data_IF_535884214145
#
_entry.id   IF_535884214145
#
_cell.length_a   1.000
_cell.length_b   1.000
_cell.length_c   1.000
_cell.angle_alpha   90.00
_cell.angle_beta   90.00
_cell.angle_gamma   90.00
#
_symmetry.space_group_name_H-M   'P 1'
#
loop_
_entity.id
_entity.type
_entity.pdbx_description
1 polymer ?
#
# COMPACT_ATOMS: atom_id res chain seq x y z
N UNK A 1 -13.37 26.08 16.76
CA UNK A 1 -13.30 24.26 16.61
C UNK A 1 -14.31 23.74 15.32
N UNK A 2 -15.72 23.91 16.07
CA UNK A 2 -16.60 23.08 14.80
C UNK A 2 -16.73 24.50 13.59
N UNK A 3 -16.67 25.61 13.74
CA UNK A 3 -16.95 26.44 12.58
C UNK A 3 -15.73 26.42 11.88
N UNK A 4 -14.59 25.99 12.11
CA UNK A 4 -13.49 25.37 10.87
C UNK A 4 -13.71 24.19 10.39
N UNK A 5 -14.34 23.52 11.21
CA UNK A 5 -14.51 22.10 10.32
C UNK A 5 -15.68 22.25 9.59
N UNK A 6 -17.00 23.51 9.99
CA UNK A 6 -17.62 23.45 8.75
C UNK A 6 -17.42 23.91 7.65
N UNK A 7 -16.61 25.18 7.76
CA UNK A 7 -15.53 25.40 6.71
C UNK A 7 -15.07 25.29 5.67
N UNK A 8 -14.45 23.85 6.14
CA UNK A 8 -14.03 22.84 5.12
C UNK A 8 -14.81 21.75 4.89
N UNK A 9 -15.78 21.42 5.65
CA UNK A 9 -16.40 20.16 4.91
C UNK A 9 -17.91 20.44 4.03
N UNK A 10 -18.07 22.31 4.16
CA UNK A 10 -18.36 22.61 3.46
C UNK A 10 -17.97 23.03 1.69
N UNK A 11 -16.27 23.62 1.89
CA UNK A 11 -15.89 23.52 0.51
C UNK A 11 -15.66 21.94 0.19
N UNK A 12 -15.74 21.15 0.90
CA UNK A 12 -15.67 20.00 0.03
C UNK A 12 -17.56 19.39 -0.28
N UNK A 13 -18.08 20.13 -0.48
CA UNK A 13 -19.48 19.94 -0.48
C UNK A 13 -20.69 18.89 0.38
N UNK A 14 -19.92 18.92 1.39
CA UNK A 14 -20.89 18.06 2.55
C UNK A 14 -21.46 19.19 3.48
N UNK A 15 -23.07 18.67 3.25
CA UNK A 15 -23.75 19.39 4.11
C UNK A 15 -23.96 19.36 5.76
N UNK A 16 -23.65 20.46 6.23
CA UNK A 16 -23.15 19.89 8.12
C UNK A 16 -24.55 20.87 8.43
N UNK A 17 -25.22 20.43 9.63
CA UNK A 17 -26.03 20.76 10.92
C UNK A 17 -25.26 21.01 12.06
N UNK A 18 -25.37 22.29 12.59
CA UNK A 18 -24.70 21.60 14.10
C UNK A 18 -25.81 21.82 15.23
N UNK A 19 -25.32 21.26 16.19
CA UNK A 19 -26.45 20.30 17.26
C UNK A 19 -25.37 21.26 17.99
N UNK A 20 -26.32 22.02 19.75
CA UNK A 20 -25.32 22.82 20.82
C UNK A 20 -25.16 21.25 21.81
N UNK A 21 -26.35 20.44 22.32
CA UNK A 21 -26.47 19.55 23.12
C UNK A 21 -27.07 18.04 22.45
N UNK A 22 -26.81 17.20 22.96
CA UNK A 22 -27.49 15.65 22.97
C UNK A 22 -28.34 15.59 22.46
N UNK A 23 -29.58 16.11 23.12
CA UNK A 23 -30.98 15.98 22.71
C UNK A 23 -31.24 17.03 21.61
N UNK A 24 -30.56 18.03 21.45
CA UNK A 24 -30.78 18.88 19.88
C UNK A 24 -30.29 18.02 19.03
N UNK A 25 -29.31 17.31 19.31
CA UNK A 25 -28.82 16.45 18.31
C UNK A 25 -30.01 14.89 17.92
N UNK A 26 -30.22 14.52 18.82
CA UNK A 26 -31.73 13.49 18.40
C UNK A 26 -32.23 13.93 17.82
N UNK A 27 -33.19 15.52 18.07
CA UNK A 27 -34.18 15.86 17.53
C UNK A 27 -33.95 16.16 15.86
N UNK A 28 -33.07 16.46 15.63
CA UNK A 28 -32.54 16.54 14.32
C UNK A 28 -32.33 15.35 13.52
N UNK A 29 -31.99 14.67 13.97
CA UNK A 29 -31.87 12.93 13.82
C UNK A 29 -33.11 12.36 12.99
N UNK A 30 -34.12 12.85 14.25
CA UNK A 30 -35.33 12.01 13.79
C UNK A 30 -35.79 13.10 13.24
N UNK A 31 -36.16 14.47 12.60
CA UNK A 31 -37.09 15.26 11.41
C UNK A 31 -35.95 15.34 10.48
N UNK A 32 -34.83 14.80 10.08
CA UNK A 32 -33.70 14.96 8.98
C UNK A 32 -33.22 14.07 8.59
N UNK A 33 -32.66 13.59 7.36
CA UNK A 33 -31.99 12.52 6.96
C UNK A 33 -30.31 13.35 7.18
N UNK A 34 -29.56 12.09 8.04
CA UNK A 34 -28.03 12.21 7.92
C UNK A 34 -27.56 10.90 7.56
N UNK A 35 -26.20 11.18 7.12
CA UNK A 35 -25.54 9.73 6.98
C UNK A 35 -24.36 9.53 8.25
N UNK A 36 -24.00 10.90 8.67
CA UNK A 36 -22.77 10.32 9.88
C UNK A 36 -23.28 11.64 11.21
N UNK A 37 -22.48 11.42 11.96
CA UNK A 37 -22.87 12.29 12.85
C UNK A 37 -21.12 12.56 13.37
N UNK A 38 -20.62 13.80 13.99
CA UNK A 38 -19.18 14.13 14.17
C UNK A 38 -19.29 14.92 15.76
N UNK A 39 -18.79 13.98 16.77
CA UNK A 39 -19.46 14.44 18.27
C UNK A 39 -18.07 15.29 18.83
N UNK A 40 -18.40 15.91 19.48
CA UNK A 40 -17.07 15.92 20.95
C UNK A 40 -16.78 14.85 22.01
N UNK A 41 -15.52 14.48 22.47
CA UNK A 41 -15.51 13.13 23.56
C UNK A 41 -16.12 13.08 24.59
N UNK A 42 -16.89 14.14 24.57
CA UNK A 42 -17.74 13.72 25.81
C UNK A 42 -19.12 13.52 25.93
N UNK A 43 -19.24 12.56 24.98
CA UNK A 43 -20.74 12.27 24.31
C UNK A 43 -20.83 10.79 23.96
N UNK A 44 -21.56 9.84 23.75
CA UNK A 44 -21.65 8.55 24.39
C UNK A 44 -22.66 8.24 22.31
N UNK A 45 -21.95 7.70 21.55
CA UNK A 45 -21.96 7.45 20.26
C UNK A 45 -23.56 6.29 20.36
N UNK A 46 -24.04 5.65 21.31
CA UNK A 46 -25.15 4.77 21.22
C UNK A 46 -26.50 5.72 21.34
N UNK A 47 -26.55 6.88 21.32
CA UNK A 47 -27.33 7.37 21.47
C UNK A 47 -28.24 8.12 20.45
N UNK A 48 -27.38 7.98 19.44
CA UNK A 48 -27.21 8.78 18.49
C UNK A 48 -28.22 8.09 17.11
N UNK A 49 -27.95 6.88 17.22
CA UNK A 49 -27.67 5.79 16.20
C UNK A 49 -27.39 5.86 15.16
N UNK A 50 -26.80 7.15 14.75
CA UNK A 50 -25.54 7.22 13.02
C UNK A 50 -24.51 6.69 13.29
N UNK A 51 -23.96 6.53 11.89
CA UNK A 51 -22.44 5.98 11.58
C UNK A 51 -21.74 7.90 12.46
N UNK A 52 -20.70 7.20 13.81
CA UNK A 52 -20.19 8.47 14.63
C UNK A 52 -18.56 8.57 14.47
N UNK A 53 -18.43 9.98 14.29
CA UNK A 53 -17.36 9.91 14.62
C UNK A 53 -16.93 10.79 15.61
N UNK A 54 -15.73 10.77 16.62
CA UNK A 54 -15.61 11.10 18.12
C UNK A 54 -14.26 12.15 17.89
N UNK A 55 -14.52 12.98 17.90
CA UNK A 55 -13.26 14.05 18.40
C UNK A 55 -13.21 14.62 19.64
N UNK A 56 -11.92 14.56 20.17
CA UNK A 56 -11.35 14.88 21.12
C UNK A 56 -10.20 16.27 21.15
N UNK A 57 -10.28 17.10 22.19
CA UNK A 57 -9.06 17.90 22.26
C UNK A 57 -7.91 17.53 23.46
N UNK A 58 -8.32 16.26 24.17
CA UNK A 58 -7.53 15.32 25.57
C UNK A 58 -7.34 14.12 24.63
N UNK A 59 -5.97 13.86 24.27
CA UNK A 59 -5.46 12.38 23.59
C UNK A 59 -5.51 11.57 24.81
N UNK A 60 -6.35 10.82 25.16
CA UNK A 60 -6.68 9.52 26.11
C UNK A 60 -6.73 8.43 25.44
N UNK A 61 -5.84 7.32 25.60
CA UNK A 61 -5.71 6.09 24.56
C UNK A 61 -7.16 5.50 25.61
N UNK A 62 -7.40 5.29 26.42
CA UNK A 62 -8.61 5.04 27.23
C UNK A 62 -10.02 4.88 26.56
N UNK A 63 -10.18 6.38 26.46
CA UNK A 63 -11.54 7.14 25.49
C UNK A 63 -11.62 6.88 24.39
N UNK A 64 -9.75 6.53 24.04
CA UNK A 64 -10.13 6.28 22.28
C UNK A 64 -11.09 4.76 22.14
N UNK A 65 -9.98 3.67 23.31
CA UNK A 65 -10.55 2.31 23.35
C UNK A 65 -12.13 2.39 23.41
N UNK A 66 -12.62 3.31 24.51
CA UNK A 66 -14.10 3.33 24.69
C UNK A 66 -15.22 3.61 23.61
N UNK A 67 -14.91 4.94 23.12
CA UNK A 67 -15.46 5.61 22.12
C UNK A 67 -15.31 4.74 20.71
N UNK A 68 -14.63 3.66 20.59
CA UNK A 68 -14.48 2.85 19.06
C UNK A 68 -15.13 1.33 19.63
N UNK A 69 -15.44 0.95 21.23
CA UNK A 69 -16.33 0.19 21.38
C UNK A 69 -17.82 0.55 21.65
N UNK A 70 -17.68 1.58 21.92
CA UNK A 70 -19.30 1.83 21.85
C UNK A 70 -19.97 2.87 20.21
N UNK A 71 -19.30 1.92 19.01
CA UNK A 71 -19.29 2.13 18.22
C UNK A 71 -19.29 3.24 17.07
N UNK A 72 -17.97 4.36 17.62
CA UNK A 72 -17.20 4.93 16.70
C UNK A 72 -17.19 4.68 15.62
N UNK A 73 -16.56 4.85 14.59
CA UNK A 73 -16.31 4.76 13.35
C UNK A 73 -14.80 5.12 12.92
N UNK A 74 -14.25 6.14 14.04
CA UNK A 74 -12.99 6.75 14.01
C UNK A 74 -13.05 7.56 15.22
N UNK A 75 -11.75 7.96 15.74
CA UNK A 75 -11.50 8.75 16.57
C UNK A 75 -10.14 9.96 16.24
N UNK A 76 -10.78 11.21 16.25
CA UNK A 76 -9.56 12.48 15.67
C UNK A 76 -9.29 13.30 17.04
N UNK A 77 -8.04 13.63 16.69
CA UNK A 77 -7.21 14.38 17.98
C UNK A 77 -6.89 16.00 17.13
N UNK A 78 -7.05 17.32 17.29
CA UNK A 78 -6.67 18.05 16.51
C UNK A 78 -5.07 18.26 17.16
N UNK A 79 -4.09 18.69 15.93
CA UNK A 79 -4.63 19.01 14.49
C UNK A 79 -5.11 18.11 13.55
N UNK A 80 -6.43 18.29 12.87
CA UNK A 80 -6.82 17.04 12.48
C UNK A 80 -6.47 16.43 10.89
N UNK A 81 -6.22 15.41 10.78
CA UNK A 81 -6.21 15.05 9.58
C UNK A 81 -7.28 15.10 8.43
N UNK A 82 -7.49 16.52 7.93
CA UNK A 82 -9.15 16.50 6.83
C UNK A 82 -9.12 15.12 6.10
N UNK A 83 -7.36 14.54 5.71
CA UNK A 83 -7.84 13.35 4.84
C UNK A 83 -8.49 12.25 4.94
N UNK A 84 -7.92 11.60 6.22
CA UNK A 84 -8.76 10.52 7.19
C UNK A 84 -10.14 11.36 7.66
N UNK A 85 -10.29 11.98 7.62
CA UNK A 85 -12.09 12.38 8.41
C UNK A 85 -13.12 12.14 6.74
N UNK A 86 -12.26 12.73 5.95
CA UNK A 86 -13.02 12.62 4.23
C UNK A 86 -13.11 11.11 4.21
N UNK A 87 -11.94 10.43 3.83
CA UNK A 87 -11.93 8.96 3.69
C UNK A 87 -13.11 8.27 4.46
N UNK A 88 -13.26 8.41 5.98
CA UNK A 88 -14.04 7.73 6.67
C UNK A 88 -15.45 8.18 6.64
N UNK A 89 -15.74 9.59 5.98
CA UNK A 89 -17.26 10.04 5.45
C UNK A 89 -17.60 9.73 4.49
N UNK A 90 -16.52 9.88 3.00
CA UNK A 90 -16.96 8.96 1.90
C UNK A 90 -17.16 7.04 2.16
N UNK A 91 -16.19 6.90 3.14
CA UNK A 91 -16.56 5.35 3.48
C UNK A 91 -18.30 5.06 3.51
N UNK A 92 -18.82 6.00 4.23
CA UNK A 92 -20.48 5.93 4.94
C UNK A 92 -20.93 6.11 3.90
N UNK A 93 -20.80 7.24 2.87
CA UNK A 93 -21.71 7.18 2.02
C UNK A 93 -21.77 6.43 0.69
N UNK A 94 -20.40 5.46 0.50
CA UNK A 94 -20.66 4.37 -0.37
C UNK A 94 -21.22 2.85 -0.30
N UNK A 95 -21.70 2.76 1.63
CA UNK A 95 -22.41 2.03 2.09
C UNK A 95 -23.89 2.00 1.48
N UNK A 96 -24.55 2.69 1.55
CA UNK A 96 -26.12 2.85 1.18
C UNK A 96 -26.60 2.72 -0.13
N UNK A 97 -25.75 2.61 -1.01
CA UNK A 97 -26.43 2.79 -2.71
C UNK A 97 -26.18 1.25 -3.06
N UNK A 98 -25.94 0.29 -2.15
CA UNK A 98 -26.55 -1.31 -2.38
C UNK A 98 -27.21 -1.97 -1.63
N UNK A 99 -28.41 -1.30 -1.16
CA UNK A 99 -29.60 -1.82 -0.16
C UNK A 99 -30.71 -1.25 -1.27
N UNK A 100 -30.90 -1.83 -2.21
CA UNK A 100 -32.65 -2.63 -2.74
C UNK A 100 -32.77 -3.67 -3.66
N UNK A 101 -32.82 -4.70 -2.90
CA UNK A 101 -33.09 -6.33 -3.35
C UNK A 101 -33.30 -6.98 -1.87
N UNK A 102 -34.33 -7.71 -1.88
CA UNK A 102 -34.96 -8.33 -1.16
C UNK A 102 -33.89 -9.91 -0.96
N UNK A 103 -34.39 -10.76 0.18
CA UNK A 103 -33.00 -11.77 0.58
C UNK A 103 -33.11 -13.29 0.10
N UNK A 104 -32.26 -13.87 -0.38
CA UNK A 104 -32.01 -15.07 0.29
C UNK A 104 -31.05 -15.57 1.42
N UNK A 105 -30.94 -16.60 2.90
CA UNK A 105 -30.70 -17.08 3.47
C UNK A 105 -28.79 -16.97 3.21
N UNK A 106 -28.62 -17.07 4.64
CA UNK A 106 -27.25 -17.69 5.46
C UNK A 106 -26.87 -18.48 4.66
N UNK A 107 -24.80 -18.34 4.79
CA UNK A 107 -23.83 -19.30 5.15
C UNK A 107 -22.99 -18.61 4.39
N UNK A 108 -21.92 -18.37 5.17
CA UNK A 108 -20.31 -18.62 5.39
C UNK A 108 -19.68 -17.21 4.92
N UNK A 109 -18.65 -17.64 5.72
CA UNK A 109 -17.15 -16.64 5.96
C UNK A 109 -16.98 -15.63 5.12
N UNK A 110 -16.99 -14.61 5.94
CA UNK A 110 -16.25 -13.19 5.49
C UNK A 110 -15.22 -13.63 5.01
N UNK A 111 -14.91 -13.88 3.66
CA UNK A 111 -13.96 -13.24 3.52
C UNK A 111 -13.25 -11.63 3.17
N UNK A 112 -12.07 -11.96 3.15
CA UNK A 112 -11.51 -9.80 2.82
C UNK A 112 -12.06 -9.42 1.41
N UNK A 113 -12.46 -8.87 0.98
CA UNK A 113 -12.50 -8.21 0.06
C UNK A 113 -11.32 -7.57 -1.04
N UNK A 114 -10.75 -8.16 -1.72
CA UNK A 114 -9.86 -8.16 -2.58
C UNK A 114 -10.22 -6.67 -3.26
N UNK A 115 -9.49 -5.89 -2.51
CA UNK A 115 -10.19 -4.58 -3.64
C UNK A 115 -9.37 -4.90 -4.81
N UNK A 116 -10.03 -4.48 -6.08
CA UNK A 116 -9.51 -5.22 -7.47
C UNK A 116 -8.71 -3.41 -7.71
N UNK A 117 -7.03 -3.55 -7.10
CA UNK A 117 -6.11 -3.03 -7.64
C UNK A 117 -6.07 -2.92 -8.59
N UNK A 118 -6.55 -2.22 -10.02
CA UNK A 118 -6.38 -2.51 -11.23
C UNK A 118 -4.57 -2.53 -11.42
N UNK A 119 -4.03 -3.37 -11.75
CA UNK A 119 -2.49 -3.56 -11.61
C UNK A 119 -2.29 -2.74 -12.89
N UNK A 120 -1.45 -1.65 -12.62
CA UNK A 120 -0.77 -0.50 -13.72
C UNK A 120 0.35 -1.75 -14.32
N UNK A 121 0.57 -1.60 -15.46
CA UNK A 121 0.94 -2.22 -16.64
C UNK A 121 2.13 -2.30 -16.35
N UNK A 122 3.54 -2.86 -17.18
CA UNK A 122 4.40 -3.13 -17.97
C UNK A 122 4.55 -2.06 -18.49
N UNK A 123 4.78 -0.69 -18.40
CA UNK A 123 5.10 0.19 -19.69
C UNK A 123 6.23 -0.10 -20.27
N UNK A 124 6.53 0.22 -21.49
CA UNK A 124 8.17 0.00 -22.38
C UNK A 124 7.18 -1.13 -23.66
N UNK A 125 8.62 -0.68 -24.42
CA UNK A 125 8.65 -1.65 -25.70
C UNK A 125 10.30 -2.03 -25.90
N UNK A 126 10.90 -1.65 -25.17
CA UNK A 126 12.66 -2.00 -25.31
C UNK A 126 12.64 -3.70 -24.85
N UNK A 127 13.67 -4.22 -25.90
CA UNK A 127 14.48 -5.53 -25.47
C UNK A 127 13.69 -6.26 -24.31
N UNK A 128 14.59 -4.87 -23.44
CA UNK A 128 15.19 -5.44 -22.17
C UNK A 128 13.88 -5.94 -21.14
N UNK A 129 13.11 -5.01 -21.55
CA UNK A 129 11.34 -5.21 -20.79
C UNK A 129 10.50 -5.88 -21.11
N UNK A 130 11.08 -6.54 -22.44
CA UNK A 130 10.12 -7.56 -23.38
C UNK A 130 10.46 -8.85 -22.89
N UNK A 131 11.61 -9.17 -22.07
CA UNK A 131 12.31 -9.73 -21.78
C UNK A 131 12.01 -10.13 -20.70
N UNK A 132 11.83 -9.54 -19.73
CA UNK A 132 11.39 -9.01 -18.12
C UNK A 132 9.80 -9.83 -18.52
N UNK A 133 9.09 -9.58 -19.52
CA UNK A 133 7.62 -9.63 -19.59
C UNK A 133 7.58 -11.17 -19.88
N UNK A 134 8.41 -11.58 -20.80
CA UNK A 134 8.91 -13.09 -21.13
C UNK A 134 8.96 -14.25 -19.90
N UNK A 135 9.87 -13.52 -19.19
CA UNK A 135 10.59 -14.48 -18.07
C UNK A 135 8.80 -14.80 -17.07
N UNK A 136 8.30 -12.92 -16.58
CA UNK A 136 7.37 -13.27 -15.99
C UNK A 136 6.24 -13.78 -16.51
N UNK A 137 5.93 -13.99 -18.07
CA UNK A 137 5.21 -15.43 -18.29
C UNK A 137 5.34 -16.81 -18.45
N UNK A 138 6.64 -17.22 -18.47
CA UNK A 138 7.34 -18.80 -18.37
C UNK A 138 6.91 -19.00 -16.95
N UNK A 139 7.02 -18.07 -16.04
CA UNK A 139 7.96 -18.50 -14.31
C UNK A 139 6.43 -18.17 -13.77
N UNK A 140 5.36 -17.39 -14.11
CA UNK A 140 4.35 -17.14 -13.48
C UNK A 140 3.50 -18.46 -13.07
N UNK A 141 3.26 -19.07 -14.07
CA UNK A 141 2.33 -20.72 -13.26
C UNK A 141 2.65 -21.49 -12.80
N UNK A 142 4.40 -21.35 -12.64
CA UNK A 142 5.01 -22.59 -11.80
C UNK A 142 4.94 -21.70 -10.27
N UNK A 143 5.18 -22.14 -9.34
CA UNK A 143 5.37 -22.10 -7.63
C UNK A 143 6.61 -21.62 -7.72
N UNK A 144 7.49 -22.04 -8.47
CA UNK A 144 9.19 -21.39 -8.58
C UNK A 144 8.72 -19.94 -7.13
N UNK A 145 10.13 -20.06 -7.01
CA UNK A 145 9.98 -18.43 -5.82
C UNK A 145 10.95 -18.03 -6.64
N UNK A 146 11.04 -16.56 -6.69
CA UNK A 146 11.96 -16.11 -8.03
C UNK A 146 12.55 -14.55 -6.98
N UNK A 147 13.62 -14.34 -7.01
CA UNK A 147 14.33 -13.11 -6.51
C UNK A 147 14.47 -12.51 -8.10
N UNK A 148 13.99 -10.91 -7.10
CA UNK A 148 13.71 -10.11 -8.29
C UNK A 148 14.67 -8.72 -8.21
N UNK A 149 15.89 -8.59 -9.16
CA UNK A 149 17.11 -7.82 -9.02
C UNK A 149 16.79 -6.44 -9.69
N UNK A 150 17.11 -5.64 -9.36
CA UNK A 150 17.28 -4.54 -9.91
C UNK A 150 16.83 -3.00 -8.70
N UNK A 151 17.78 -2.06 -9.52
CA UNK A 151 17.99 -0.88 -8.67
C UNK A 151 16.44 -0.26 -7.91
N UNK A 152 16.52 0.76 -6.82
CA UNK A 152 15.32 1.10 -6.28
C UNK A 152 14.69 2.22 -7.93
N UNK A 153 13.32 1.94 -7.39
CA UNK A 153 12.16 2.94 -8.46
C UNK A 153 12.42 2.04 -9.90
N UNK A 154 12.63 0.86 -9.83
CA UNK A 154 13.05 0.58 -11.20
C UNK A 154 11.70 -0.37 -12.07
N UNK A 155 10.40 -0.80 -10.46
CA UNK A 155 9.05 -1.52 -10.45
C UNK A 155 9.71 -2.86 -10.43
N UNK A 156 9.96 -3.15 -9.33
CA UNK A 156 10.40 -4.53 -9.02
C UNK A 156 9.14 -5.47 -8.35
N UNK A 157 8.46 -4.23 -7.44
CA UNK A 157 7.28 -4.83 -6.71
C UNK A 157 6.34 -5.15 -7.89
N UNK A 158 6.25 -4.10 -8.88
CA UNK A 158 4.98 -4.64 -10.44
C UNK A 158 5.41 -5.82 -10.83
N UNK A 159 6.83 -6.09 -11.34
CA UNK A 159 6.58 -7.57 -11.40
C UNK A 159 6.51 -8.81 -10.84
N UNK A 160 6.55 -8.30 -9.09
CA UNK A 160 6.15 -9.50 -8.24
C UNK A 160 4.79 -9.69 -8.23
N UNK A 161 3.59 -8.22 -8.10
CA UNK A 161 1.97 -8.31 -8.53
C UNK A 161 1.74 -9.02 -9.90
N UNK A 162 2.68 -9.03 -10.86
CA UNK A 162 2.62 -9.73 -12.32
C UNK A 162 2.68 -10.87 -12.35
N UNK A 163 3.96 -11.74 -11.35
CA UNK A 163 3.62 -13.01 -11.64
C UNK A 163 2.76 -13.35 -10.41
N UNK A 164 2.17 -13.29 -9.43
CA UNK A 164 1.08 -13.52 -8.75
C UNK A 164 -0.17 -13.57 -9.77
N UNK A 165 -0.02 -12.44 -10.41
CA UNK A 165 -1.73 -11.83 -11.58
C UNK A 165 -2.18 -13.25 -12.26
N UNK A 166 -0.66 -13.48 -12.71
CA UNK A 166 -0.55 -14.62 -13.84
C UNK A 166 -0.29 -15.99 -13.50
N UNK A 167 0.01 -16.17 -11.96
CA UNK A 167 0.33 -17.84 -11.79
C UNK A 167 -1.23 -18.54 -11.06
N UNK A 168 -1.01 -19.56 -10.72
CA UNK A 168 -2.27 -20.79 -9.97
C UNK A 168 -2.71 -19.92 -8.97
N UNK A 169 -2.38 -18.90 -8.77
CA UNK A 169 -2.80 -18.22 -7.37
C UNK A 169 -3.27 -16.87 -7.23
N UNK A 170 -3.76 -16.55 -8.46
CA UNK A 170 -4.05 -15.10 -8.73
C UNK A 170 -5.35 -14.89 -7.72
N UNK A 171 -6.05 -15.29 -7.97
CA UNK A 171 -7.36 -15.26 -7.01
C UNK A 171 -7.08 -15.61 -5.20
N UNK A 172 -5.47 -16.04 -4.81
CA UNK A 172 -5.75 -15.95 -3.77
C UNK A 172 -4.59 -14.53 -2.81
N UNK A 173 -4.37 -14.39 -1.65
CA UNK A 173 -3.80 -13.58 -0.98
C UNK A 173 -2.01 -13.12 -1.62
N UNK A 174 -1.92 -11.74 -1.46
CA UNK A 174 -0.93 -11.34 -2.44
C UNK A 174 -0.30 -10.59 -1.13
N UNK A 175 0.17 -10.92 -0.36
CA UNK A 175 0.69 -10.06 0.82
C UNK A 175 1.87 -9.25 0.65
N UNK A 176 2.25 -8.08 1.29
CA UNK A 176 3.54 -7.72 1.01
C UNK A 176 4.48 -7.28 2.38
N UNK A 177 5.43 -7.19 2.20
CA UNK A 177 6.05 -6.83 3.34
C UNK A 177 7.92 -6.24 2.88
N UNK A 178 7.98 -5.21 3.60
CA UNK A 178 9.24 -4.11 3.01
C UNK A 178 10.18 -3.97 4.24
N UNK A 179 10.76 -4.87 3.88
CA UNK A 179 11.99 -5.68 4.85
C UNK A 179 12.54 -3.83 5.18
N UNK A 180 12.71 -3.22 4.47
CA UNK A 180 14.09 -1.95 4.79
C UNK A 180 13.30 -0.79 5.83
N UNK A 181 11.58 -1.05 6.02
CA UNK A 181 10.41 -0.22 6.61
C UNK A 181 10.07 -0.79 7.98
N UNK A 182 10.59 -1.36 8.11
CA UNK A 182 10.66 -2.13 9.57
C UNK A 182 11.59 -2.16 10.37
N UNK A 183 11.70 -2.06 11.56
CA UNK A 183 13.16 -1.97 12.58
C UNK A 183 13.40 -3.44 12.59
N UNK A 184 14.27 -3.74 12.86
CA UNK A 184 15.08 -5.15 12.57
C UNK A 184 14.33 -6.15 14.09
N UNK A 185 14.24 -5.47 15.16
CA UNK A 185 13.49 -6.06 16.08
C UNK A 185 12.29 -6.20 16.44
N UNK A 186 11.19 -5.40 14.86
CA UNK A 186 9.61 -6.19 14.85
C UNK A 186 10.04 -7.24 13.47
N UNK A 187 10.95 -7.16 12.60
CA UNK A 187 10.62 -7.62 11.40
C UNK A 187 10.33 -9.48 11.68
N UNK A 188 10.43 -9.98 12.62
CA UNK A 188 10.40 -11.13 13.25
C UNK A 188 9.11 -11.23 13.49
N UNK A 189 8.53 -10.26 14.32
CA UNK A 189 7.24 -10.64 14.69
C UNK A 189 6.54 -10.01 13.91
N UNK A 190 6.76 -9.19 12.90
CA UNK A 190 5.46 -9.07 11.70
C UNK A 190 5.91 -10.48 10.70
N UNK A 191 6.29 -10.72 10.01
CA UNK A 191 6.90 -12.09 9.48
C UNK A 191 6.04 -12.94 10.12
N UNK A 192 6.24 -13.73 10.87
CA UNK A 192 5.45 -14.58 12.05
C UNK A 192 4.85 -14.54 12.66
N UNK A 193 4.91 -13.68 13.11
CA UNK A 193 3.89 -13.59 14.43
C UNK A 193 3.95 -13.71 15.90
N UNK A 194 3.18 -13.30 16.55
CA UNK A 194 3.76 -13.04 17.80
C UNK A 194 2.44 -13.48 18.76
N UNK A 195 2.49 -14.50 19.82
CA UNK A 195 1.97 -14.70 20.75
C UNK A 195 1.81 -13.94 22.02
N UNK A 196 0.33 -14.09 22.74
CA UNK A 196 0.16 -12.65 23.59
C UNK A 196 1.47 -12.88 25.15
N UNK A 197 2.21 -11.83 25.10
CA UNK A 197 3.26 -11.70 26.53
C UNK A 197 4.58 -12.15 25.98
N UNK A 198 4.50 -12.31 24.94
CA UNK A 198 6.04 -12.86 23.81
C UNK A 198 7.22 -11.22 23.94
N UNK A 199 6.56 -10.04 24.03
CA UNK A 199 7.67 -9.28 24.69
C UNK A 199 6.67 -7.90 24.80
N UNK A 200 7.07 -7.19 25.81
CA UNK A 200 6.36 -5.92 26.35
C UNK A 200 5.13 -4.97 26.00
N UNK A 201 5.13 -5.17 24.75
CA UNK A 201 4.11 -4.39 23.84
C UNK A 201 3.25 -5.31 23.21
N UNK A 202 2.90 -6.59 23.18
CA UNK A 202 2.65 -7.59 23.02
C UNK A 202 0.91 -8.01 24.16
N UNK A 203 0.25 -6.84 23.95
CA UNK A 203 -1.24 -7.03 24.68
C UNK A 203 -1.70 -8.26 23.89
N UNK A 204 -1.83 -8.43 22.58
CA UNK A 204 -2.76 -9.57 22.00
C UNK A 204 -1.75 -10.48 20.92
N UNK A 205 -2.23 -11.68 20.68
CA UNK A 205 -1.61 -12.98 19.77
C UNK A 205 -2.00 -11.55 18.30
N UNK A 206 -1.33 -11.80 17.45
CA UNK A 206 -1.42 -11.23 16.11
C UNK A 206 -0.63 -12.09 15.16
N UNK A 207 -1.31 -12.62 14.46
CA UNK A 207 -1.23 -13.09 12.86
C UNK A 207 -0.01 -12.73 12.00
N UNK A 208 1.29 -13.56 11.40
CA UNK A 208 1.91 -12.48 10.51
C UNK A 208 1.90 -12.81 9.05
N UNK A 209 2.53 -11.82 8.98
CA UNK A 209 2.68 -12.18 7.12
C UNK A 209 2.55 -13.51 6.07
N UNK A 210 3.60 -14.36 7.12
CA UNK A 210 3.40 -16.20 6.24
C UNK A 210 1.69 -16.46 6.67
N UNK A 211 1.24 -16.27 7.85
CA UNK A 211 -0.08 -16.86 7.92
C UNK A 211 -0.94 -16.41 7.07
N UNK A 212 -1.15 -14.60 6.86
CA UNK A 212 -2.10 -14.00 6.18
C UNK A 212 -1.96 -14.18 4.99
N UNK A 213 -0.45 -14.83 3.81
CA UNK A 213 -0.49 -14.90 2.64
C UNK A 213 -0.50 -16.99 2.60
N UNK A 214 -1.27 -17.18 3.60
CA UNK A 214 -1.64 -18.89 3.09
C UNK A 214 -2.53 -19.03 2.29
N UNK A 215 -1.76 -20.24 0.99
CA UNK A 215 -2.61 -20.09 0.13
C UNK A 215 -1.95 -19.14 -1.07
N UNK A 216 -1.54 -18.05 -0.63
CA UNK A 216 -1.11 -17.29 -1.97
C UNK A 216 0.22 -17.11 -2.35
N UNK A 217 0.40 -15.46 -2.39
CA UNK A 217 2.17 -15.07 -2.17
C UNK A 217 2.40 -14.06 -1.46
N UNK A 218 3.60 -14.25 -1.03
CA UNK A 218 4.24 -13.47 0.38
C UNK A 218 5.27 -12.71 -1.07
N UNK A 219 5.29 -11.33 -1.19
CA UNK A 219 6.13 -10.58 -1.30
C UNK A 219 7.16 -9.73 0.07
N UNK A 220 8.63 -10.03 -0.31
CA UNK A 220 9.51 -9.74 0.52
C UNK A 220 10.25 -8.64 -0.17
N UNK A 221 10.11 -7.17 -0.11
CA UNK A 221 10.74 -6.12 -0.91
C UNK A 221 12.07 -6.26 -0.18
N UNK A 222 13.12 -5.36 -0.47
CA UNK A 222 14.66 -5.17 0.33
C UNK A 222 15.06 -6.02 1.26
N UNK A 223 14.84 -7.32 0.51
CA UNK A 223 15.14 -8.67 1.27
C UNK A 223 16.39 -8.81 2.11
N UNK A 224 17.62 -8.14 1.49
CA UNK A 224 18.69 -7.89 1.67
C UNK A 224 19.19 -6.66 2.61
N UNK A 225 17.96 -5.90 3.24
CA UNK A 225 18.27 -5.49 4.53
C UNK A 225 17.67 -6.41 5.54
N UNK A 226 17.48 -7.15 5.71
CA UNK A 226 16.88 -7.97 6.94
C UNK A 226 18.41 -8.61 7.72
N UNK A 227 17.99 -8.64 9.11
CA UNK A 227 18.44 -9.35 10.04
C UNK A 227 18.80 -10.85 9.51
N UNK A 228 20.18 -10.99 10.36
CA UNK A 228 20.97 -12.30 9.78
C UNK A 228 19.67 -13.39 10.61
N UNK A 229 19.15 -12.86 11.95
CA UNK A 229 18.34 -13.96 12.75
C UNK A 229 16.70 -13.77 11.85
N UNK A 230 16.17 -13.04 11.46
CA UNK A 230 15.16 -13.23 10.49
C UNK A 230 15.11 -13.98 9.43
N UNK A 231 16.58 -13.84 8.64
CA UNK A 231 17.03 -14.45 7.77
C UNK A 231 17.22 -15.90 8.10
N UNK A 232 17.37 -16.24 8.67
CA UNK A 232 17.71 -17.75 9.58
C UNK A 232 16.25 -18.04 9.60
N UNK A 233 15.43 -17.75 10.59
CA UNK A 233 13.92 -18.07 10.66
C UNK A 233 12.95 -18.10 9.09
N UNK A 234 12.90 -17.00 7.83
CA UNK A 234 12.84 -17.05 6.74
C UNK A 234 13.19 -18.22 6.06
N UNK A 235 14.53 -18.57 5.97
CA UNK A 235 15.02 -20.06 5.59
C UNK A 235 14.31 -21.32 6.11
N UNK A 236 14.05 -21.26 7.54
CA UNK A 236 13.50 -22.49 8.03
C UNK A 236 11.84 -22.81 7.41
N UNK A 237 11.15 -21.36 7.59
CA UNK A 237 9.57 -21.54 6.64
C UNK A 237 10.11 -21.69 5.59
N UNK A 238 10.78 -21.32 4.22
CA UNK A 238 10.96 -21.87 3.31
C UNK A 238 11.57 -23.59 3.34
N UNK A 239 11.68 -23.84 3.86
CA UNK A 239 12.49 -25.82 4.04
C UNK A 239 11.27 -26.21 4.57
N UNK A 240 10.66 -26.24 5.37
CA UNK A 240 10.05 -26.79 5.94
C UNK A 240 8.22 -26.81 5.96
N UNK A 241 8.01 -25.42 5.07
CA UNK A 241 6.72 -24.85 4.84
C UNK A 241 6.11 -24.64 6.07
N UNK A 242 6.83 -24.78 7.29
CA UNK A 242 6.13 -24.06 8.46
C UNK A 242 6.85 -23.13 9.22
N UNK A 243 5.91 -22.35 10.44
CA UNK A 243 6.40 -21.08 11.17
C UNK A 243 5.99 -21.31 12.19
N UNK A 244 6.55 -20.34 13.40
CA UNK A 244 6.18 -20.59 14.56
C UNK A 244 6.17 -19.45 14.94
N UNK A 245 5.15 -18.80 15.71
CA UNK A 245 5.67 -17.09 16.28
C UNK A 245 6.37 -17.06 17.31
N UNK A 246 6.71 -15.51 17.44
CA UNK A 246 7.39 -15.24 17.95
C UNK A 246 6.57 -15.46 19.51
N UNK A 247 7.68 -16.41 20.21
CA UNK A 247 7.33 -16.48 21.97
C UNK A 247 6.49 -17.47 21.73
N UNK A 248 6.27 -18.45 21.15
CA UNK A 248 4.94 -19.82 21.17
C UNK A 248 6.00 -20.92 20.34
N UNK A 249 5.35 -22.04 20.45
CA UNK A 249 6.37 -23.50 20.52
C UNK A 249 5.36 -24.08 19.35
N UNK A 250 3.74 -23.85 18.86
CA UNK A 250 3.38 -24.45 18.13
C UNK A 250 4.36 -24.40 16.91
N UNK A 251 4.30 -25.18 15.90
CA UNK A 251 4.23 -24.96 13.95
C UNK A 251 2.85 -24.96 13.84
N UNK A 252 2.99 -24.18 12.66
CA UNK A 252 1.70 -23.61 11.86
C UNK A 252 2.21 -24.05 10.38
N UNK A 253 1.79 -24.76 9.81
CA UNK A 253 1.79 -25.02 8.52
C UNK A 253 1.23 -24.01 7.68
N UNK A 254 1.83 -23.44 6.66
CA UNK A 254 1.72 -22.62 5.54
C UNK A 254 1.93 -23.07 4.11
N UNK A 255 1.37 -22.98 3.08
CA UNK A 255 1.64 -22.84 2.17
C UNK A 255 1.64 -21.79 1.01
N UNK A 256 3.03 -20.76 1.04
CA UNK A 256 3.81 -19.55 0.50
C UNK A 256 3.87 -20.15 -1.02
N UNK A 257 3.83 -19.36 -1.74
CA UNK A 257 4.64 -19.03 -3.26
C UNK A 257 5.62 -17.56 -2.38
N UNK A 258 6.83 -17.23 -2.51
CA UNK A 258 7.38 -16.16 -2.17
C UNK A 258 8.45 -16.05 -3.37
N UNK A 259 7.92 -14.78 -3.20
CA UNK A 259 8.86 -13.89 -4.54
C UNK A 259 9.80 -12.56 -3.47
N UNK A 260 10.82 -12.84 -3.56
CA UNK A 260 11.94 -11.74 -3.10
C UNK A 260 12.17 -10.92 -3.56
N UNK A 261 12.73 -9.25 -3.35
CA UNK A 261 13.15 -8.24 -4.46
C UNK A 261 14.55 -7.88 -3.64
N UNK A 262 15.38 -6.87 -4.53
CA UNK A 262 16.81 -6.51 -3.90
C UNK A 262 17.16 -5.33 -4.45
N UNK A 263 17.54 -4.21 -4.01
CA UNK A 263 18.66 -3.32 -5.06
C UNK A 263 19.87 -3.84 -4.74
N UNK A 264 20.25 -4.53 -3.64
CA UNK A 264 21.65 -4.86 -3.48
C UNK A 264 21.78 -5.92 -3.93
N UNK A 265 23.48 -6.06 -4.26
CA UNK A 265 24.47 -6.87 -4.61
C UNK A 265 24.63 -7.74 -3.64
N UNK A 266 23.48 -8.95 -3.61
CA UNK A 266 23.55 -10.42 -2.23
C UNK A 266 24.50 -10.94 -2.76
N UNK A 267 25.62 -11.24 -3.73
CA UNK A 267 26.64 -11.89 -3.61
C UNK A 267 27.47 -11.03 -2.91
N UNK A 268 28.29 -10.02 -2.82
CA UNK A 268 28.68 -8.81 -2.41
C UNK A 268 28.39 -8.87 -0.97
N UNK A 269 26.66 -8.47 -0.05
CA UNK A 269 26.61 -8.78 1.08
C UNK A 269 27.01 -10.26 1.76
N UNK A 270 26.81 -11.38 1.06
CA UNK A 270 27.13 -13.13 1.75
C UNK A 270 28.78 -12.91 1.36
N UNK A 271 29.56 -12.04 0.73
CA UNK A 271 31.10 -12.02 0.75
C UNK A 271 31.73 -11.39 2.65
N UNK A 272 30.71 -10.01 2.53
CA UNK A 272 30.64 -9.43 3.29
C UNK A 272 29.94 -9.55 5.18
N UNK A 273 29.43 -10.88 5.08
CA UNK A 273 28.53 -11.36 6.15
C UNK A 273 27.29 -10.91 6.88
N UNK A 274 26.82 -9.81 5.70
CA UNK A 274 25.31 -9.69 5.93
C UNK A 274 24.05 -10.43 5.69
N UNK A 275 24.64 -11.04 5.10
CA UNK A 275 23.57 -11.98 4.33
C UNK A 275 23.72 -13.54 3.83
N UNK A 276 22.80 -14.61 4.39
CA UNK A 276 23.30 -16.02 4.57
C UNK A 276 23.25 -16.64 3.11
N UNK A 277 24.25 -17.02 2.95
CA UNK A 277 24.71 -17.92 1.29
C UNK A 277 23.44 -19.15 1.30
N UNK A 278 23.15 -20.13 2.28
CA UNK A 278 21.93 -20.87 2.12
C UNK A 278 20.90 -19.98 2.22
N UNK A 279 20.30 -19.47 2.44
CA UNK A 279 18.93 -18.50 2.27
C UNK A 279 18.88 -17.66 1.03
N UNK A 280 20.24 -17.74 0.49
CA UNK A 280 20.23 -16.92 -1.10
C UNK A 280 19.41 -18.11 -2.05
N UNK A 281 20.89 -19.48 -2.12
CA UNK A 281 20.17 -20.43 -3.23
C UNK A 281 18.83 -21.38 -2.88
N UNK A 282 17.96 -20.37 -1.79
CA UNK A 282 16.82 -21.08 -1.87
C UNK A 282 15.89 -19.94 -2.00
N UNK A 283 15.98 -18.97 -2.18
CA UNK A 283 15.39 -17.42 -2.87
C UNK A 283 15.81 -17.63 -4.50
N UNK A 284 16.86 -17.67 -4.56
CA UNK A 284 17.40 -17.64 -6.14
C UNK A 284 16.99 -18.81 -6.75
N UNK A 285 15.92 -19.47 -6.96
CA UNK A 285 15.47 -20.71 -7.86
C UNK A 285 15.49 -20.01 -9.46
N UNK A 286 14.91 -18.67 -9.57
CA UNK A 286 14.70 -17.89 -10.68
C UNK A 286 15.16 -16.63 -10.37
N UNK A 287 16.00 -16.08 -11.09
CA UNK A 287 16.14 -14.57 -11.13
C UNK A 287 15.55 -13.73 -12.47
N UNK A 288 15.27 -12.38 -11.99
CA UNK A 288 14.53 -11.83 -12.84
C UNK A 288 15.39 -10.43 -12.76
N UNK A 289 16.23 -9.83 -13.74
CA UNK A 289 17.05 -8.63 -13.68
C UNK A 289 15.70 -7.57 -14.20
N UNK A 290 15.43 -6.50 -13.16
CA UNK A 290 14.74 -5.42 -14.10
C UNK A 290 16.04 -4.52 -14.94
N UNK A 291 15.84 -4.09 -15.47
CA UNK A 291 17.00 -2.91 -16.06
C UNK A 291 16.57 -1.59 -15.30
N UNK A 292 17.27 -0.90 -14.87
CA UNK A 292 17.35 0.63 -14.51
C UNK A 292 17.01 1.03 -16.14
N UNK A 293 16.19 2.24 -15.87
CA UNK A 293 15.38 3.20 -16.38
C UNK A 293 16.92 3.71 -17.67
N UNK A 294 18.06 4.19 -17.44
CA UNK A 294 19.02 4.95 -18.57
C UNK A 294 19.06 3.64 -19.13
N UNK A 295 18.99 2.38 -19.28
CA UNK A 295 19.33 1.28 -20.41
C UNK A 295 18.60 0.89 -21.69
N UNK A 296 16.93 1.52 -21.35
CA UNK A 296 15.81 1.48 -21.79
C UNK A 296 15.57 2.86 -21.98
N UNK A 297 16.27 3.63 -22.73
CA UNK A 297 15.68 5.20 -22.92
C UNK A 297 14.98 5.29 -24.11
N UNK A 298 14.50 4.40 -24.70
CA UNK A 298 13.59 4.59 -25.39
C UNK A 298 12.12 3.94 -25.30
N UNK A 299 12.03 3.90 -23.66
CA UNK A 299 10.52 3.76 -23.25
C UNK A 299 10.41 5.19 -22.11
N UNK A 300 11.53 5.98 -22.05
CA UNK A 300 10.80 7.09 -21.51
C UNK A 300 9.84 7.69 -22.18
N UNK A 301 9.77 8.04 -22.93
CA UNK A 301 8.65 8.60 -23.90
C UNK A 301 7.19 8.06 -23.73
N UNK A 302 6.85 6.73 -23.53
CA UNK A 302 5.75 5.70 -23.24
C UNK A 302 5.29 6.30 -21.72
N UNK A 303 6.34 6.17 -20.69
CA UNK A 303 6.10 6.50 -19.20
C UNK A 303 5.91 8.28 -19.20
N UNK A 304 6.76 8.70 -19.84
CA UNK A 304 6.11 10.53 -19.87
C UNK A 304 4.88 10.63 -20.08
N UNK A 305 4.04 10.21 -21.52
CA UNK A 305 2.88 10.07 -22.00
C UNK A 305 1.88 9.17 -20.77
N UNK A 306 2.34 7.99 -20.18
CA UNK A 306 1.55 7.59 -19.35
C UNK A 306 1.13 8.52 -18.13
N UNK A 307 2.01 8.45 -17.39
CA UNK A 307 2.19 9.35 -16.54
C UNK A 307 1.49 10.98 -16.59
N UNK A 308 1.45 11.94 -17.57
CA UNK A 308 0.83 12.75 -17.58
C UNK A 308 -0.84 12.19 -17.97
N UNK A 309 -1.27 11.27 -18.69
CA UNK A 309 -2.20 11.27 -18.55
C UNK A 309 -2.87 10.67 -17.11
N UNK A 310 -2.46 9.89 -16.21
CA UNK A 310 -2.32 9.28 -15.21
C UNK A 310 -2.43 9.89 -14.18
N UNK A 311 -1.43 11.07 -13.84
CA UNK A 311 -1.21 12.38 -13.21
C UNK A 311 -2.87 13.28 -13.43
N UNK A 312 -2.72 13.63 -14.28
CA UNK A 312 -4.20 14.88 -15.01
C UNK A 312 -5.25 14.40 -14.62
N UNK A 313 -6.00 13.17 -15.27
CA UNK A 313 -6.85 12.25 -14.59
C UNK A 313 -7.26 12.04 -13.35
N UNK A 314 -5.71 12.20 -12.26
CA UNK A 314 -6.17 12.09 -10.73
C UNK A 314 -6.47 13.26 -10.23
N UNK A 315 -5.53 14.31 -10.57
CA UNK A 315 -6.12 15.73 -10.54
C UNK A 315 -7.34 16.56 -11.10
N UNK A 316 -8.03 15.99 -11.68
CA UNK A 316 -9.00 16.08 -12.42
C UNK A 316 -8.71 17.45 -13.38
N UNK A 317 -7.55 17.38 -13.72
CA UNK A 317 -7.36 18.75 -14.83
C UNK A 317 -7.21 17.71 -16.10
N UNK A 318 -6.98 18.74 -17.18
CA UNK A 318 -6.57 19.07 -18.76
C UNK A 318 -5.74 18.58 -18.77
N UNK A 319 -5.86 17.02 -19.88
CA UNK A 319 -4.56 16.97 -20.51
C UNK A 319 -3.54 17.68 -20.74
N UNK A 320 -2.50 17.75 -19.95
CA UNK A 320 -1.25 18.57 -20.97
C UNK A 320 -0.55 18.14 -21.69
N UNK A 321 -0.24 19.39 -22.90
CA UNK A 321 0.35 18.46 -23.87
C UNK A 321 2.03 18.66 -23.43
N UNK A 322 3.16 18.03 -24.19
CA UNK A 322 4.64 18.08 -23.96
C UNK A 322 5.34 18.30 -25.22
N UNK A 323 6.59 19.20 -25.40
CA UNK A 323 6.85 19.53 -26.03
C UNK A 323 7.94 18.26 -26.78
N UNK A 324 8.52 18.17 -27.68
CA UNK A 324 9.39 16.78 -28.63
C UNK A 324 10.92 17.12 -27.67
N UNK A 325 10.99 18.52 -27.72
CA UNK A 325 12.26 18.87 -26.68
C UNK A 325 12.14 18.77 -25.53
N UNK A 326 11.20 18.88 -24.90
CA UNK A 326 11.32 18.31 -23.30
C UNK A 326 11.07 17.08 -23.43
N UNK A 327 10.79 16.07 -24.03
CA UNK A 327 10.60 14.90 -23.85
C UNK A 327 12.47 14.29 -24.34
N UNK A 328 13.06 14.92 -25.20
CA UNK A 328 14.48 14.31 -25.71
C UNK A 328 15.74 14.92 -24.87
N UNK A 329 15.22 15.84 -24.18
CA UNK A 329 15.73 16.01 -22.70
C UNK A 329 15.37 15.15 -21.53
N UNK A 330 14.23 14.74 -21.07
CA UNK A 330 14.08 13.74 -19.99
C UNK A 330 14.79 12.53 -20.43
N UNK A 331 14.78 12.39 -21.63
CA UNK A 331 15.33 11.10 -22.52
C UNK A 331 16.67 10.68 -22.33
N UNK A 332 17.68 11.99 -22.09
CA UNK A 332 19.02 12.25 -21.66
C UNK A 332 19.08 12.18 -20.20
N UNK A 333 18.67 12.46 -18.94
CA UNK A 333 18.81 12.27 -17.81
C UNK A 333 19.17 10.85 -17.16
N UNK A 334 19.68 10.82 -16.24
CA UNK A 334 21.05 10.13 -15.88
C UNK A 334 19.49 8.90 -14.89
N UNK A 335 18.76 9.42 -14.87
CA UNK A 335 17.39 9.42 -13.44
C UNK A 335 18.02 7.70 -12.52
N UNK A 336 18.53 8.69 -11.91
CA UNK A 336 19.57 7.19 -10.57
C UNK A 336 18.20 6.92 -9.50
N UNK A 337 17.09 7.35 -9.56
CA UNK A 337 16.13 7.27 -9.10
C UNK A 337 14.77 6.51 -9.73
N UNK A 338 15.16 6.21 -10.98
CA UNK A 338 14.41 5.39 -12.12
C UNK A 338 12.79 5.47 -12.61
N UNK A 339 12.01 4.91 -12.72
CA UNK A 339 10.97 5.22 -12.94
C UNK A 339 10.25 5.99 -11.78
N UNK A 340 10.80 6.24 -10.62
CA UNK A 340 9.78 6.57 -8.95
C UNK A 340 10.52 7.94 -9.51
N UNK A 341 11.76 8.17 -9.52
CA UNK A 341 11.82 9.97 -10.20
C UNK A 341 11.53 10.45 -11.13
N UNK A 342 11.08 9.59 -12.28
CA UNK A 342 10.47 10.31 -13.53
C UNK A 342 9.32 10.80 -13.28
N UNK A 343 8.78 9.75 -12.44
CA UNK A 343 6.76 10.01 -12.49
C UNK A 343 6.96 11.56 -11.22
N UNK A 344 7.94 11.62 -10.42
CA UNK A 344 8.33 12.69 -9.12
C UNK A 344 7.88 13.91 -10.22
N UNK A 345 8.80 14.01 -11.14
CA UNK A 345 9.61 15.10 -12.35
C UNK A 345 8.74 15.49 -12.99
N UNK A 346 7.84 14.39 -13.12
CA UNK A 346 6.22 14.49 -14.73
C UNK A 346 5.33 15.20 -13.77
N UNK A 347 5.01 14.97 -12.42
CA UNK A 347 4.08 15.35 -11.82
C UNK A 347 4.43 16.87 -11.16
N UNK A 348 5.94 17.04 -10.83
CA UNK A 348 6.71 18.47 -10.52
C UNK A 348 6.27 19.46 -11.80
N UNK A 349 6.68 18.74 -12.74
CA UNK A 349 6.31 19.62 -14.10
C UNK A 349 4.41 19.67 -14.63
N UNK A 350 3.69 19.05 -14.42
CA UNK A 350 2.02 19.19 -14.42
C UNK A 350 1.95 20.31 -13.40
N UNK A 351 2.44 20.35 -12.49
CA UNK A 351 2.06 20.99 -11.66
C UNK A 351 2.36 22.20 -11.74
N UNK A 352 3.92 22.50 -11.94
CA UNK A 352 4.47 24.21 -12.18
C UNK A 352 4.70 24.75 -13.73
N UNK A 353 3.99 24.03 -14.45
CA UNK A 353 3.54 24.55 -16.08
C UNK A 353 2.54 24.86 -16.05
N UNK A 354 2.38 25.62 -17.47
CA UNK A 354 0.89 25.89 -17.80
C UNK A 354 0.56 25.37 -18.11
N UNK A 355 -0.30 25.44 -19.77
CA UNK A 355 -0.89 24.29 -20.29
C UNK A 355 0.27 23.53 -21.43
N UNK A 356 1.10 23.58 -21.65
CA UNK A 356 2.17 23.27 -21.95
C UNK A 356 3.21 22.90 -21.07
N UNK A 357 3.40 21.77 -21.34
CA UNK A 357 5.53 21.44 -20.89
C UNK A 357 6.12 21.18 -21.37
N UNK A 358 7.18 22.56 -21.48
CA UNK A 358 8.34 23.03 -22.60
C UNK A 358 9.45 22.53 -22.28
N UNK A 359 10.31 22.67 -23.09
CA UNK A 359 12.17 22.49 -22.82
C UNK A 359 12.35 23.36 -21.45
N UNK A 360 11.85 24.57 -21.69
CA UNK A 360 12.41 25.62 -20.35
C UNK A 360 12.08 25.31 -18.91
N UNK A 361 10.89 25.09 -19.42
CA UNK A 361 10.09 23.71 -17.68
C UNK A 361 11.30 22.72 -17.36
N UNK A 362 11.39 21.98 -18.38
CA UNK A 362 12.45 20.79 -18.11
C UNK A 362 13.71 21.02 -17.39
N UNK A 363 14.21 22.13 -17.55
CA UNK A 363 15.40 22.98 -17.24
C UNK A 363 15.67 23.42 -15.75
N UNK A 364 14.28 24.16 -15.94
CA UNK A 364 14.05 24.72 -14.55
C UNK A 364 13.91 23.71 -13.27
N UNK A 365 13.07 22.77 -13.79
CA UNK A 365 12.84 22.01 -12.66
C UNK A 365 12.92 20.59 -12.65
N UNK A 366 13.59 20.09 -13.54
CA UNK A 366 14.36 18.78 -13.47
C UNK A 366 15.45 18.98 -13.06
N UNK A 367 15.58 18.41 -12.27
CA UNK A 367 17.36 18.39 -11.27
C UNK A 367 17.96 16.95 -11.35
N UNK A 368 17.56 16.30 -12.45
CA UNK A 368 18.07 14.38 -12.32
C UNK A 368 19.60 14.17 -13.25
#
# INVERSE_FOLDING_TARGET
>A
MLNSLRERLNFENIATTEAESLPSATELCRSGHFDAAIIDGEFSSEEIGLPTIVVTRTPDVESAIEALRHGALDYLTPPFDMNRLLETLRGITACEEETTAAPPKRNTRSQPKNTNCATQPIIGKSDAIEHVRNMIRRVAPSDARVLVLGENGTGKELVARWLHLKSNRATAPFVEVNCAAIPSELIESELFGHEKGSFTSAVKQRKGKFELADGGTLFMDEIGDMSLSAQAKVLRALQENKITRVGGDRDIAVDVRVVAATNKDIRNEIRLGNFREDLYHRLSVIEIDVPPLRDRRGDIVLLVDHFINEICTRHDIDIKSIDNDAVDMLSHCSWSGNIRELHNVVERLIILSDERITAECVKRYCHA
#
